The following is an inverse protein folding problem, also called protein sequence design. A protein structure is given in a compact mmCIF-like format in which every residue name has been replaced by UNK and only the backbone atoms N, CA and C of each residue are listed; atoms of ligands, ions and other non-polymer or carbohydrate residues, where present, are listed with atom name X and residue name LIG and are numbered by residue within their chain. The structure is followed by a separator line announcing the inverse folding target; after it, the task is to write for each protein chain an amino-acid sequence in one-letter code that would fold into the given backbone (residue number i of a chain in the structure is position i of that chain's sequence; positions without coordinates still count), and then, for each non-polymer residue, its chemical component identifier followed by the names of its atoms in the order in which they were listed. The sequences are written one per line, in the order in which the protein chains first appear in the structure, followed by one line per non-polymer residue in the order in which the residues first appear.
data_IF_410927315964
#
_entry.id   IF_410927315964
#
_cell.length_a   1.000
_cell.length_b   1.000
_cell.length_c   1.000
_cell.angle_alpha   90.00
_cell.angle_beta   90.00
_cell.angle_gamma   90.00
#
_symmetry.space_group_name_H-M   'P 1'
#
loop_
_entity.id
_entity.type
_entity.pdbx_description
1 polymer ?
#
# COMPACT_ATOMS: atom_id res chain seq x y z
N UNK A 1 33.31 33.64 17.57
CA UNK A 1 34.16 33.14 16.29
C UNK A 1 34.00 31.91 16.08
N UNK A 2 33.76 31.21 17.54
CA UNK A 2 34.04 29.25 16.67
C UNK A 2 32.50 29.30 16.33
N UNK A 3 31.26 30.22 16.48
CA UNK A 3 30.00 29.47 16.41
C UNK A 3 29.86 29.50 14.61
N UNK A 4 30.53 29.78 13.58
CA UNK A 4 30.18 29.96 12.25
C UNK A 4 31.05 28.92 11.62
N UNK A 5 32.37 28.52 12.55
CA UNK A 5 33.19 26.90 12.42
C UNK A 5 32.27 25.92 12.24
N UNK A 6 31.11 25.76 13.95
CA UNK A 6 30.69 24.59 14.10
C UNK A 6 29.82 24.76 12.76
N UNK A 7 29.48 25.73 12.23
CA UNK A 7 28.11 26.05 10.94
C UNK A 7 28.67 25.36 9.96
N UNK A 8 29.80 25.81 9.52
CA UNK A 8 30.75 25.13 8.09
C UNK A 8 31.31 23.51 8.20
N UNK A 9 32.11 23.72 9.50
CA UNK A 9 31.91 21.36 9.79
C UNK A 9 30.56 21.23 10.07
N UNK A 10 28.86 21.72 10.21
CA UNK A 10 28.30 20.92 10.05
C UNK A 10 27.62 21.02 8.16
N UNK A 11 27.77 21.77 7.80
CA UNK A 11 27.27 22.04 6.14
C UNK A 11 28.39 20.92 5.41
N UNK A 12 29.89 20.99 5.69
CA UNK A 12 30.63 19.78 5.24
C UNK A 12 30.17 18.49 5.41
N UNK A 13 29.88 18.36 6.12
CA UNK A 13 28.84 16.83 6.62
C UNK A 13 28.21 16.31 5.69
N UNK A 14 26.90 17.79 5.86
CA UNK A 14 25.47 17.57 5.25
C UNK A 14 26.29 17.02 3.69
N UNK A 15 26.71 17.50 3.40
CA UNK A 15 28.13 17.47 1.65
C UNK A 15 28.08 16.13 1.81
N UNK A 16 28.89 15.87 3.04
CA UNK A 16 29.22 13.95 2.45
C UNK A 16 30.70 13.83 2.08
N UNK A 17 31.14 15.37 2.35
CA UNK A 17 32.54 15.42 2.00
C UNK A 17 33.47 15.62 3.18
N UNK A 18 34.72 15.29 2.83
CA UNK A 18 35.23 15.12 3.77
C UNK A 18 35.81 14.04 4.62
N UNK A 19 36.64 13.67 6.05
CA UNK A 19 36.07 12.45 6.37
C UNK A 19 35.37 12.68 7.68
N UNK A 20 33.98 11.97 7.49
CA UNK A 20 33.05 11.92 8.34
C UNK A 20 33.25 12.29 10.10
N UNK A 21 34.16 10.98 10.36
CA UNK A 21 34.47 11.09 11.83
C UNK A 21 35.15 11.82 12.49
N UNK A 22 36.23 12.52 11.77
CA UNK A 22 37.34 13.54 12.04
C UNK A 22 36.52 15.17 12.24
N UNK A 23 35.64 15.08 11.46
CA UNK A 23 34.57 15.71 11.44
C UNK A 23 33.24 16.17 12.89
N UNK A 24 33.16 15.03 12.58
CA UNK A 24 32.44 14.64 14.03
C UNK A 24 32.59 14.62 15.49
N UNK A 25 33.98 14.45 15.09
CA UNK A 25 34.68 14.49 16.73
C UNK A 25 35.12 16.25 17.15
N UNK A 26 35.37 16.88 15.51
CA UNK A 26 35.77 18.22 15.67
C UNK A 26 34.39 19.35 16.13
N UNK A 27 33.07 18.54 15.74
CA UNK A 27 32.38 19.20 16.13
C UNK A 27 31.62 19.43 17.24
N UNK A 28 32.02 18.05 17.77
CA UNK A 28 31.73 17.58 19.48
C UNK A 28 32.76 18.85 20.35
N UNK A 29 34.08 18.66 20.01
CA UNK A 29 34.97 19.70 20.64
C UNK A 29 34.52 21.04 20.47
N UNK A 30 34.06 21.73 19.34
CA UNK A 30 33.58 23.26 19.04
C UNK A 30 32.26 23.39 19.60
N UNK A 31 31.55 22.53 20.19
CA UNK A 31 30.31 22.72 20.74
C UNK A 31 30.68 22.44 22.31
N UNK A 32 31.66 22.00 22.46
CA UNK A 32 31.88 21.94 24.31
C UNK A 32 33.03 23.26 24.34
N UNK A 33 32.99 24.40 23.57
CA UNK A 33 33.83 25.09 23.77
C UNK A 33 35.73 25.08 23.58
N UNK A 34 36.05 23.43 23.74
CA UNK A 34 37.11 23.31 23.54
C UNK A 34 38.43 23.54 22.58
N UNK A 35 39.41 23.73 22.57
CA UNK A 35 40.50 24.12 21.80
C UNK A 35 40.62 23.06 20.73
N UNK A 36 40.58 23.60 19.58
CA UNK A 36 41.25 22.63 17.97
C UNK A 36 42.54 21.95 18.25
N UNK A 37 43.06 20.80 18.24
CA UNK A 37 44.13 20.63 17.85
C UNK A 37 44.76 21.14 16.59
N UNK A 38 46.07 21.17 16.59
CA UNK A 38 46.22 22.51 15.15
C UNK A 38 46.70 21.29 14.00
N UNK A 39 46.39 20.11 13.97
CA UNK A 39 46.22 19.25 13.08
C UNK A 39 44.86 19.31 12.27
N UNK A 40 44.11 19.50 12.78
CA UNK A 40 42.38 19.49 12.86
C UNK A 40 41.91 21.21 12.25
N UNK A 41 42.86 22.36 12.94
CA UNK A 41 42.67 23.73 12.10
C UNK A 41 43.34 23.27 10.79
N UNK A 42 44.42 23.06 11.22
CA UNK A 42 45.14 22.88 9.25
C UNK A 42 43.97 21.44 8.59
N UNK A 43 43.63 21.11 8.51
CA UNK A 43 42.49 20.32 8.16
C UNK A 43 41.24 20.94 7.79
N UNK A 44 40.72 21.82 8.66
CA UNK A 44 39.53 22.91 8.27
C UNK A 44 39.97 24.14 7.67
N UNK A 45 41.17 24.47 7.30
CA UNK A 45 42.00 25.31 6.64
C UNK A 45 41.76 25.32 5.22
N UNK A 46 42.07 23.52 5.11
CA UNK A 46 42.56 23.57 3.59
C UNK A 46 40.72 22.84 2.85
N UNK A 47 40.12 22.30 3.96
CA UNK A 47 38.64 21.80 2.77
C UNK A 47 37.44 22.77 3.38
N UNK A 48 37.36 23.89 4.31
CA UNK A 48 36.31 25.03 4.21
C UNK A 48 36.75 25.45 3.10
N UNK A 49 37.81 26.06 2.67
CA UNK A 49 37.72 27.15 1.09
C UNK A 49 37.14 25.89 0.28
N UNK A 50 37.85 24.54 -0.33
CA UNK A 50 37.56 23.91 -1.25
C UNK A 50 36.23 22.90 -1.36
N UNK A 51 35.45 22.86 -0.42
CA UNK A 51 34.24 23.07 -0.67
C UNK A 51 33.04 23.70 -0.07
N UNK A 52 33.14 24.79 0.56
CA UNK A 52 32.73 25.71 0.80
C UNK A 52 33.29 27.18 0.01
N UNK A 53 34.50 27.38 -0.15
CA UNK A 53 34.62 28.31 -1.00
C UNK A 53 34.83 28.57 -2.65
N UNK A 54 33.74 29.33 -2.82
CA UNK A 54 33.12 30.41 -4.00
C UNK A 54 33.06 29.29 -4.94
N UNK A 55 32.44 27.72 -4.78
CA UNK A 55 31.46 27.55 -6.17
C UNK A 55 30.05 28.21 -5.98
N UNK A 56 30.11 29.22 -6.49
CA UNK A 56 28.46 29.77 -6.55
C UNK A 56 27.66 29.25 -5.90
N UNK A 57 27.13 29.45 -4.43
CA UNK A 57 26.10 29.57 -4.00
C UNK A 57 24.60 29.16 -4.40
N UNK A 58 24.40 30.08 -5.22
CA UNK A 58 23.17 30.03 -6.09
C UNK A 58 23.47 29.41 -7.21
N UNK A 59 24.23 28.38 -7.58
CA UNK A 59 24.73 27.47 -8.66
C UNK A 59 24.04 26.11 -7.88
N UNK A 60 24.53 25.60 -6.56
CA UNK A 60 24.16 24.68 -6.14
C UNK A 60 22.90 24.96 -5.50
N UNK A 61 22.23 26.00 -5.06
CA UNK A 61 21.13 26.07 -4.88
C UNK A 61 19.74 25.89 -5.93
N UNK A 62 20.03 26.33 -6.77
CA UNK A 62 19.72 25.63 -8.46
C UNK A 62 19.49 24.64 -8.82
N UNK A 63 20.34 23.45 -8.43
CA UNK A 63 20.83 22.57 -8.47
C UNK A 63 20.49 21.55 -7.40
N UNK A 64 19.72 22.23 -6.58
CA UNK A 64 18.93 21.68 -5.39
C UNK A 64 17.51 21.38 -5.54
N UNK A 65 17.36 22.92 -6.01
CA UNK A 65 15.74 23.45 -6.35
C UNK A 65 15.24 22.46 -7.61
N UNK A 66 16.27 22.00 -8.80
CA UNK A 66 15.80 21.33 -9.71
C UNK A 66 15.87 20.26 -9.53
N UNK A 67 16.44 19.71 -8.51
CA UNK A 67 16.85 18.26 -8.11
C UNK A 67 15.19 17.90 -7.08
N UNK A 68 14.70 18.91 -6.84
CA UNK A 68 13.77 18.90 -6.40
C UNK A 68 12.35 19.00 -6.59
N UNK A 69 12.43 19.76 -7.69
CA UNK A 69 10.97 19.64 -8.65
C UNK A 69 11.05 18.22 -9.57
N UNK A 70 11.93 17.56 -9.62
CA UNK A 70 12.50 16.39 -10.86
C UNK A 70 11.82 15.43 -9.72
N UNK A 71 12.35 15.75 -8.24
CA UNK A 71 11.65 14.40 -7.13
C UNK A 71 10.34 14.79 -7.09
N UNK A 72 9.60 16.12 -6.77
CA UNK A 72 8.15 16.09 -7.01
C UNK A 72 7.50 16.00 -8.15
N UNK A 73 7.88 16.01 -9.07
CA UNK A 73 7.43 14.59 -10.54
C UNK A 73 7.56 13.20 -10.57
N UNK A 74 8.56 12.68 -9.79
CA UNK A 74 8.73 11.63 -9.99
C UNK A 74 7.64 11.19 -8.72
N UNK A 75 7.56 11.36 -7.46
CA UNK A 75 6.82 11.52 -7.00
C UNK A 75 5.10 11.55 -7.40
N UNK A 76 4.73 12.22 -8.22
CA UNK A 76 3.65 12.91 -8.84
C UNK A 76 3.22 11.79 -9.78
N UNK A 77 4.33 10.99 -10.60
CA UNK A 77 3.80 9.79 -11.38
C UNK A 77 3.50 8.46 -10.57
N UNK A 78 4.75 8.67 -9.90
CA UNK A 78 4.49 7.19 -8.64
C UNK A 78 3.09 7.17 -7.89
N UNK A 79 2.36 8.32 -7.76
CA UNK A 79 1.02 8.19 -7.20
C UNK A 79 -0.10 7.88 -8.17
N UNK A 80 0.05 8.90 -9.13
CA UNK A 80 -0.62 8.32 -10.47
C UNK A 80 -0.60 6.89 -10.63
N UNK A 81 0.53 6.03 -10.79
CA UNK A 81 0.40 4.86 -11.04
C UNK A 81 0.45 4.02 -10.42
N UNK A 82 0.62 4.13 -8.62
CA UNK A 82 -0.19 3.60 -7.48
C UNK A 82 -1.57 3.25 -7.92
N UNK A 83 -2.33 4.75 -7.93
CA UNK A 83 -3.90 4.62 -8.14
C UNK A 83 -4.31 4.26 -9.12
N UNK A 84 -3.62 4.12 -10.31
CA UNK A 84 -4.00 3.30 -11.56
C UNK A 84 -4.18 1.58 -11.21
N UNK A 85 -2.77 1.26 -10.40
CA UNK A 85 -2.76 0.35 -10.02
C UNK A 85 -3.98 -0.25 -8.99
N UNK A 86 -4.61 0.39 -7.65
CA UNK A 86 -5.35 0.50 -7.18
C UNK A 86 -6.61 0.29 -7.40
N UNK A 87 -7.40 0.94 -8.43
CA UNK A 87 -8.58 0.84 -9.24
C UNK A 87 -8.83 -0.34 -9.86
N UNK A 88 -7.60 -0.53 -10.69
CA UNK A 88 -7.57 -2.21 -11.22
C UNK A 88 -7.28 -3.22 -11.08
N UNK A 89 -6.79 -2.87 -9.46
CA UNK A 89 -6.88 -4.15 -8.66
C UNK A 89 -8.38 -4.22 -7.97
N UNK A 90 -8.48 -3.04 -7.41
CA UNK A 90 -9.84 -3.57 -7.13
C UNK A 90 -11.74 -3.44 -8.17
N UNK A 91 -11.37 -3.06 -9.30
CA UNK A 91 -11.86 -2.89 -10.58
C UNK A 91 -12.16 -4.49 -11.03
N UNK A 92 -11.08 -5.31 -11.06
CA UNK A 92 -10.62 -6.56 -11.27
C UNK A 92 -11.06 -7.68 -10.15
N UNK A 93 -11.02 -7.07 -9.15
CA UNK A 93 -10.87 -8.51 -8.17
C UNK A 93 -12.16 -8.58 -7.35
N UNK A 94 -12.91 -7.70 -7.77
CA UNK A 94 -13.82 -7.64 -6.80
C UNK A 94 -15.35 -7.35 -7.45
N UNK A 95 -15.22 -7.00 -8.33
CA UNK A 95 -16.38 -7.10 -9.23
C UNK A 95 -17.38 -8.06 -9.56
N UNK A 96 -16.42 -9.20 -10.96
CA UNK A 96 -16.73 -10.55 -11.26
C UNK A 96 -17.00 -11.46 -9.94
N UNK A 97 -16.26 -11.38 -8.99
CA UNK A 97 -16.78 -12.24 -7.87
C UNK A 97 -17.71 -11.82 -7.02
N UNK A 98 -17.70 -10.10 -6.59
CA UNK A 98 -18.86 -10.12 -5.92
C UNK A 98 -20.23 -10.13 -6.51
N UNK A 99 -20.51 -10.26 -7.69
CA UNK A 99 -21.60 -11.01 -8.39
C UNK A 99 -21.86 -12.24 -7.90
N UNK A 100 -20.85 -12.95 -8.14
CA UNK A 100 -20.86 -14.62 -8.07
C UNK A 100 -21.61 -15.21 -6.26
N UNK A 101 -20.85 -14.15 -5.74
CA UNK A 101 -21.36 -14.21 -4.22
C UNK A 101 -22.79 -14.35 -4.05
N UNK A 102 -22.41 -12.86 -4.41
CA UNK A 102 -24.69 -11.84 -4.57
C UNK A 102 -25.57 -12.96 -4.91
N UNK A 103 -25.20 -13.52 -6.24
CA UNK A 103 -25.97 -14.81 -6.94
C UNK A 103 -26.22 -16.51 -6.03
N UNK A 104 -25.19 -16.38 -5.49
CA UNK A 104 -24.98 -17.79 -4.71
C UNK A 104 -25.72 -17.91 -2.87
N UNK A 105 -25.41 -16.32 -2.68
CA UNK A 105 -26.28 -15.92 -1.41
C UNK A 105 -27.87 -15.47 -1.80
N UNK A 106 -28.46 -15.02 -2.77
CA UNK A 106 -29.59 -14.85 -2.93
C UNK A 106 -30.13 -16.09 -3.82
N UNK A 107 -29.45 -17.11 -4.65
CA UNK A 107 -30.45 -18.58 -4.92
C UNK A 107 -29.99 -18.98 -3.63
N UNK A 108 -29.18 -19.23 -2.85
CA UNK A 108 -28.93 -20.02 -0.96
C UNK A 108 -30.20 -19.67 -0.42
N UNK A 109 -30.44 -18.21 -0.40
CA UNK A 109 -31.88 -17.72 0.59
C UNK A 109 -32.91 -18.28 -0.04
N UNK A 110 -33.32 -18.64 -1.22
CA UNK A 110 -34.17 -19.43 -1.77
C UNK A 110 -34.48 -20.76 -0.94
N UNK A 111 -33.39 -21.52 -1.83
CA UNK A 111 -33.27 -22.63 -1.01
C UNK A 111 -33.17 -23.02 0.55
N UNK A 112 -32.88 -21.79 1.44
CA UNK A 112 -33.28 -21.90 2.88
C UNK A 112 -34.67 -21.27 3.22
N UNK A 113 -35.84 -21.19 2.26
CA UNK A 113 -36.97 -20.98 2.27
C UNK A 113 -37.89 -21.42 3.04
N UNK A 114 -37.95 -23.47 2.18
CA UNK A 114 -38.60 -24.22 3.70
C UNK A 114 -38.00 -24.33 5.31
N UNK A 115 -36.83 -23.82 4.95
CA UNK A 115 -36.54 -24.27 6.41
C UNK A 115 -36.74 -22.54 7.65
N UNK A 116 -36.83 -21.43 6.81
CA UNK A 116 -36.84 -19.86 7.79
C UNK A 116 -38.88 -19.75 7.51
N UNK A 117 -39.28 -20.38 6.83
CA UNK A 117 -40.44 -20.71 6.82
C UNK A 117 -41.50 -21.33 7.79
N UNK A 118 -40.34 -22.61 8.01
CA UNK A 118 -40.84 -23.35 9.31
C UNK A 118 -40.69 -22.92 10.64
N UNK A 119 -39.52 -21.98 10.29
CA UNK A 119 -39.37 -21.69 11.81
C UNK A 119 -39.67 -20.11 11.83
N UNK A 120 -40.31 -19.25 11.35
CA UNK A 120 -40.83 -17.86 11.07
C UNK A 120 -42.33 -17.92 11.08
N UNK A 121 -42.51 -18.97 9.92
CA UNK A 121 -44.04 -19.23 9.63
C UNK A 121 -45.31 -18.85 10.28
N UNK A 122 -44.51 -19.41 11.85
CA UNK A 122 -46.24 -19.63 12.83
C UNK A 122 -46.33 -17.70 12.92
N UNK A 123 -45.28 -16.95 13.03
CA UNK A 123 -45.51 -15.38 12.87
C UNK A 123 -45.05 -14.32 11.91
N UNK A 124 -45.81 -14.94 10.87
CA UNK A 124 -45.63 -14.43 9.49
C UNK A 124 -47.03 -13.88 9.21
N UNK A 125 -47.27 -12.86 8.62
CA UNK A 125 -48.69 -12.46 8.01
C UNK A 125 -49.26 -13.38 6.92
N UNK A 126 -50.04 -13.66 6.70
CA UNK A 126 -50.41 -14.17 5.17
C UNK A 126 -50.17 -13.44 4.27
N UNK A 127 -49.33 -13.80 2.99
CA UNK A 127 -48.99 -13.17 1.78
C UNK A 127 -47.60 -12.49 1.57
N UNK A 128 -47.08 -12.25 3.00
CA UNK A 128 -45.59 -11.84 2.75
C UNK A 128 -44.65 -12.59 2.09
N UNK A 129 -44.64 -13.89 2.61
CA UNK A 129 -43.77 -14.89 1.56
C UNK A 129 -43.11 -14.68 0.20
N UNK A 130 -44.56 -13.80 -0.71
CA UNK A 130 -43.57 -13.30 -1.95
C UNK A 130 -42.47 -12.27 -2.18
N UNK A 131 -43.08 -12.13 -0.89
CA UNK A 131 -41.77 -10.65 -0.92
C UNK A 131 -40.60 -10.88 0.18
N UNK A 132 -40.37 -11.72 0.48
CA UNK A 132 -39.33 -12.54 1.05
C UNK A 132 -38.76 -13.30 0.80
N UNK A 133 -39.43 -13.87 -0.40
CA UNK A 133 -38.61 -14.91 -1.33
C UNK A 133 -38.98 -14.71 -2.94
N UNK A 134 -38.84 -13.59 -3.38
CA UNK A 134 -38.82 -13.21 -4.63
C UNK A 134 -38.94 -13.90 -5.71
N UNK A 135 -37.92 -15.04 -5.48
CA UNK A 135 -37.50 -15.86 -6.34
C UNK A 135 -38.58 -16.58 -6.76
N UNK A 136 -39.87 -17.07 -5.55
CA UNK A 136 -40.83 -17.70 -5.97
C UNK A 136 -42.04 -17.46 -7.19
N UNK A 137 -41.64 -15.74 -7.66
CA UNK A 137 -42.41 -15.53 -8.78
C UNK A 137 -41.70 -16.27 -10.57
N UNK A 138 -40.61 -16.22 -10.13
CA UNK A 138 -39.58 -16.80 -11.45
C UNK A 138 -39.84 -18.53 -11.30
N UNK A 139 -39.56 -19.09 -10.15
CA UNK A 139 -39.67 -20.37 -9.80
C UNK A 139 -41.04 -20.84 -10.56
N UNK A 140 -42.28 -20.12 -10.02
CA UNK A 140 -43.58 -20.54 -10.74
C UNK A 140 -43.34 -20.56 -12.47
N UNK A 141 -42.27 -19.73 -12.90
CA UNK A 141 -42.84 -20.12 -14.57
C UNK A 141 -41.52 -21.30 -14.84
N UNK A 142 -40.82 -21.83 -13.92
CA UNK A 142 -39.97 -22.96 -14.15
C UNK A 142 -39.86 -23.76 -13.14
N UNK A 143 -41.12 -25.10 -13.48
CA UNK A 143 -42.12 -25.86 -12.62
C UNK A 143 -40.57 -26.73 -11.85
N UNK A 144 -39.69 -26.50 -11.48
CA UNK A 144 -39.02 -27.37 -10.78
C UNK A 144 -37.62 -26.55 -9.98
N UNK A 145 -38.64 -26.56 -8.46
CA UNK A 145 -38.29 -26.66 -7.18
C UNK A 145 -36.57 -27.73 -7.40
N UNK A 146 -36.29 -29.04 -7.90
CA UNK A 146 -35.39 -29.43 -8.02
C UNK A 146 -34.26 -28.51 -8.84
N UNK A 147 -34.68 -27.96 -9.76
CA UNK A 147 -33.47 -26.92 -10.73
C UNK A 147 -32.66 -25.84 -10.00
N UNK A 148 -33.61 -25.17 -9.10
CA UNK A 148 -32.97 -24.28 -8.33
C UNK A 148 -32.15 -24.88 -7.13
N UNK A 149 -32.56 -26.26 -6.56
CA UNK A 149 -31.34 -26.86 -5.77
C UNK A 149 -30.27 -27.30 -6.02
N UNK A 150 -30.31 -27.66 -7.72
CA UNK A 150 -29.65 -27.94 -8.84
C UNK A 150 -28.14 -27.48 -8.59
N UNK A 151 -29.08 -25.88 -9.60
CA UNK A 151 -28.44 -24.85 -9.32
C UNK A 151 -27.34 -23.86 -8.01
N UNK A 152 -27.88 -24.45 -6.97
CA UNK A 152 -27.43 -24.01 -5.96
C UNK A 152 -26.39 -24.92 -5.17
N UNK A 153 -26.50 -26.33 -5.40
CA UNK A 153 -25.46 -26.97 -5.27
C UNK A 153 -24.23 -27.27 -6.08
N UNK A 154 -24.77 -26.92 -7.46
CA UNK A 154 -23.29 -26.68 -8.41
C UNK A 154 -22.98 -25.34 -7.98
N UNK A 155 -23.51 -24.22 -7.41
CA UNK A 155 -22.66 -22.89 -7.15
C UNK A 155 -22.29 -23.18 -5.92
N UNK A 156 -22.68 -23.85 -5.12
CA UNK A 156 -21.65 -24.29 -3.79
C UNK A 156 -20.69 -24.99 -3.81
N UNK A 157 -21.01 -26.15 -4.24
CA UNK A 157 -19.48 -27.16 -4.75
C UNK A 157 -18.44 -26.04 -5.82
N UNK A 158 -18.66 -24.85 -6.38
CA UNK A 158 -17.83 -24.16 -7.10
C UNK A 158 -16.60 -23.08 -5.94
N UNK A 159 -17.28 -23.39 -5.42
CA UNK A 159 -17.11 -21.94 -3.60
C UNK A 159 -15.58 -22.96 -3.21
N UNK A 160 -15.36 -24.36 -2.98
CA UNK A 160 -14.03 -24.93 -2.34
C UNK A 160 -12.95 -24.53 -3.77
N UNK A 161 -13.29 -24.92 -4.69
CA UNK A 161 -12.47 -25.33 -5.88
C UNK A 161 -11.95 -23.82 -6.14
N UNK A 162 -12.57 -22.23 -6.02
CA UNK A 162 -12.67 -21.40 -5.99
C UNK A 162 -11.13 -20.62 -5.24
N UNK A 163 -11.75 -21.07 -3.89
CA UNK A 163 -10.78 -20.93 -2.41
C UNK A 163 -9.99 -21.88 -2.66
N UNK A 164 -9.12 -23.07 -2.97
CA UNK A 164 -8.17 -23.70 -3.12
C UNK A 164 -6.93 -23.21 -4.50
N UNK A 165 -7.75 -22.62 -5.34
CA UNK A 165 -6.69 -21.61 -6.49
C UNK A 165 -6.22 -20.49 -5.99
N UNK A 166 -7.35 -19.69 -4.66
CA UNK A 166 -7.00 -18.47 -4.22
C UNK A 166 -5.83 -18.75 -3.43
N UNK A 167 -5.51 -20.01 -2.45
CA UNK A 167 -4.83 -20.46 -1.65
C UNK A 167 -3.25 -21.04 -2.35
N UNK A 168 -3.67 -21.67 -3.52
CA UNK A 168 -2.73 -21.94 -4.24
C UNK A 168 -1.94 -20.54 -5.00
N UNK A 169 -2.27 -19.67 -5.19
CA UNK A 169 -1.75 -18.36 -5.75
C UNK A 169 -1.02 -17.48 -4.32
N UNK A 170 -1.80 -17.70 -3.47
CA UNK A 170 -1.11 -16.90 -2.10
C UNK A 170 0.04 -17.91 -2.08
N UNK A 171 0.16 -18.47 -1.72
CA UNK A 171 1.35 -19.81 -1.25
C UNK A 171 2.61 -19.45 -2.20
N UNK A 172 1.91 -19.38 -3.80
CA UNK A 172 3.02 -19.25 -4.93
C UNK A 172 3.96 -17.61 -5.05
N UNK A 173 3.03 -16.78 -4.65
CA UNK A 173 3.57 -14.95 -4.51
C UNK A 173 4.41 -14.94 -3.22
N UNK A 174 3.98 -15.61 -1.85
CA UNK A 174 4.82 -15.40 -0.95
C UNK A 174 5.98 -16.45 -1.08
N UNK A 175 6.30 -17.56 -2.51
CA UNK A 175 7.68 -17.86 -2.53
C UNK A 175 8.74 -17.25 -3.17
N UNK A 176 8.14 -16.32 -4.12
CA UNK A 176 8.72 -15.46 -5.21
C UNK A 176 8.92 -14.22 -4.42
N UNK A 177 9.08 -14.09 -2.80
CA UNK A 177 9.30 -12.85 -2.08
C UNK A 177 10.41 -13.08 -1.18
N UNK A 178 10.98 -14.42 -1.29
CA UNK A 178 12.01 -14.95 -0.86
C UNK A 178 13.67 -14.02 -1.14
N UNK A 179 14.64 -12.93 -0.69
CA UNK A 179 15.40 -12.90 -1.30
C UNK A 179 15.81 -13.96 -1.69
N UNK A 180 17.02 -14.00 -2.62
CA UNK A 180 17.62 -14.89 -3.03
C UNK A 180 18.81 -14.82 -1.78
N UNK A 181 19.13 -15.68 -0.80
CA UNK A 181 20.26 -15.98 -0.17
C UNK A 181 21.76 -15.92 -0.78
#
# INVERSE_FOLDING_TARGET
MSDNLASSVQQIIILGKGDRGRLEYILELLTKDKTLPISDQKYLESIIPLYLGSQDAESLQKRMENTIDALHGEIRILNERLSKLERKGFEKYVGKKSVFFFATVFVGWHVFQRYVMYFLGPYLPSGVEQYIFPLNMLANNFNENPVIWLAFIFMATAWPFIGAVHLAKFIKSRKSASPIK
#
